data_IF_079680281201
#
_entry.id   IF_079680281201
#
_cell.length_a   1.000
_cell.length_b   1.000
_cell.length_c   1.000
_cell.angle_alpha   90.00
_cell.angle_beta   90.00
_cell.angle_gamma   90.00
#
_symmetry.space_group_name_H-M   'P 1'
#
loop_
_entity.id
_entity.type
_entity.pdbx_description
1 polymer ?
#
# COMPACT_ATOMS: atom_id res chain seq x y z
N UNK A 1 8.48 2.61 -11.51
CA UNK A 1 8.46 2.46 -10.24
C UNK A 1 8.52 4.05 -10.01
N UNK A 2 9.63 4.74 -10.46
CA UNK A 2 9.36 6.56 -10.41
C UNK A 2 7.67 7.13 -10.50
N UNK A 3 7.14 7.00 -12.14
CA UNK A 3 6.34 7.72 -12.32
C UNK A 3 5.26 7.22 -11.32
N UNK A 4 5.19 5.30 -10.99
CA UNK A 4 3.84 4.84 -10.17
C UNK A 4 3.82 5.65 -8.79
N UNK A 5 5.05 6.11 -8.18
CA UNK A 5 5.13 6.51 -6.86
C UNK A 5 4.82 8.08 -6.81
N UNK A 6 5.17 8.95 -7.93
CA UNK A 6 4.47 10.29 -8.23
C UNK A 6 3.09 10.03 -8.37
N UNK A 7 2.11 8.77 -9.24
CA UNK A 7 0.67 9.39 -8.84
C UNK A 7 0.20 8.38 -7.66
N UNK A 8 1.04 7.68 -7.20
CA UNK A 8 0.67 7.16 -5.80
C UNK A 8 0.49 8.48 -4.69
N UNK A 9 1.68 9.57 -4.83
CA UNK A 9 1.04 10.26 -4.14
C UNK A 9 0.94 11.71 -4.05
N UNK A 10 -0.17 11.73 -5.82
CA UNK A 10 -0.98 12.53 -5.89
C UNK A 10 -2.10 12.72 -5.63
N UNK A 11 -2.22 10.61 -5.32
CA UNK A 11 -3.65 10.32 -4.86
C UNK A 11 -3.83 10.76 -3.35
N UNK A 12 -2.85 10.40 -2.95
CA UNK A 12 -2.56 10.66 -1.50
C UNK A 12 -2.75 11.99 -0.59
N UNK A 13 -2.51 13.14 -1.82
CA UNK A 13 -2.60 14.20 -1.60
C UNK A 13 -4.51 14.53 -1.45
N UNK A 14 -4.56 13.90 -2.61
CA UNK A 14 -6.29 14.09 -2.69
C UNK A 14 -7.04 13.77 -1.65
N UNK A 15 -6.45 12.40 -1.37
CA UNK A 15 -7.57 11.73 0.02
C UNK A 15 -7.42 12.82 1.06
N UNK A 16 -5.75 13.11 1.47
CA UNK A 16 -6.01 14.19 2.53
C UNK A 16 -6.70 15.18 2.53
N UNK A 17 -6.91 15.94 1.17
CA UNK A 17 -7.51 17.46 1.16
C UNK A 17 -9.12 17.09 1.18
N UNK A 18 -9.44 16.00 0.66
CA UNK A 18 -10.70 15.52 0.97
C UNK A 18 -11.29 15.16 2.73
N UNK A 19 -10.38 15.08 3.69
CA UNK A 19 -10.74 15.00 5.05
C UNK A 19 -11.36 13.44 4.91
N UNK A 20 -10.86 12.97 4.78
CA UNK A 20 -11.62 11.17 5.40
C UNK A 20 -11.83 10.50 6.10
N UNK A 21 -12.68 9.86 7.11
CA UNK A 21 -12.68 9.70 8.27
C UNK A 21 -12.57 8.13 8.32
N UNK A 22 -12.53 7.47 7.07
CA UNK A 22 -11.73 6.28 7.08
C UNK A 22 -11.64 5.83 5.61
N UNK A 23 -10.39 5.11 5.07
CA UNK A 23 -10.25 4.82 3.94
C UNK A 23 -9.70 3.31 3.86
N UNK A 24 -10.46 3.16 2.69
CA UNK A 24 -10.53 1.40 1.79
C UNK A 24 -9.26 1.33 1.25
N UNK A 25 -8.15 1.13 1.81
CA UNK A 25 -7.24 0.76 0.90
C UNK A 25 -6.90 -0.79 0.27
N UNK A 26 -7.73 -1.13 -1.19
CA UNK A 26 -7.27 -2.42 -2.10
C UNK A 26 -5.79 -2.20 -2.59
N UNK A 27 -5.18 -3.10 -1.95
CA UNK A 27 -3.64 -3.16 -2.24
C UNK A 27 -3.32 -4.48 -3.22
N UNK A 28 -3.87 -4.48 -4.01
CA UNK A 28 -3.64 -5.80 -4.73
C UNK A 28 -2.30 -5.20 -5.62
N UNK A 29 -1.46 -6.81 -6.37
CA UNK A 29 -0.49 -6.57 -6.45
C UNK A 29 0.01 -6.79 -7.85
N UNK A 30 -1.16 -6.44 -8.83
CA UNK A 30 -1.10 -7.04 -10.14
C UNK A 30 -0.15 -6.00 -11.37
N UNK A 31 -0.02 -4.74 -10.31
CA UNK A 31 0.80 -3.85 -11.00
C UNK A 31 2.54 -4.33 -10.72
N UNK A 32 2.90 -5.65 -10.46
CA UNK A 32 4.05 -6.38 -10.43
C UNK A 32 4.19 -6.60 -11.56
N UNK A 33 5.86 -6.39 -12.31
CA UNK A 33 6.18 -7.33 -13.54
C UNK A 33 6.21 -8.07 -13.87
N UNK A 34 5.93 -8.89 -13.33
CA UNK A 34 5.75 -10.65 -12.97
C UNK A 34 4.34 -11.38 -12.87
N UNK A 35 3.59 -9.95 -13.04
CA UNK A 35 2.11 -10.70 -13.37
C UNK A 35 1.63 -10.41 -14.70
N UNK A 36 0.73 -11.81 -14.42
CA UNK A 36 0.55 -12.69 -15.78
C UNK A 36 -0.38 -11.37 -16.63
N UNK A 37 -1.24 -10.97 -15.69
CA UNK A 37 -2.73 -10.05 -16.61
C UNK A 37 -2.52 -8.39 -15.98
N UNK A 38 -1.70 -8.51 -15.30
CA UNK A 38 -1.71 -6.81 -15.10
C UNK A 38 -0.16 -6.05 -16.01
N UNK A 39 -0.53 -4.89 -16.87
CA UNK A 39 0.54 -4.49 -17.50
C UNK A 39 1.18 -3.48 -17.02
N UNK A 40 1.14 -2.91 -15.62
CA UNK A 40 1.84 -2.26 -15.12
C UNK A 40 3.52 -2.74 -15.01
N UNK A 41 4.65 -2.19 -14.76
CA UNK A 41 6.05 -2.71 -14.52
C UNK A 41 6.21 -2.64 -13.18
N UNK A 42 6.03 -2.62 -11.78
CA UNK A 42 6.12 -2.06 -10.75
C UNK A 42 7.36 -3.13 -10.34
N UNK A 43 8.59 -2.92 -9.80
CA UNK A 43 9.10 -3.98 -8.96
C UNK A 43 8.50 -3.87 -7.41
N UNK A 44 8.77 -5.25 -6.29
CA UNK A 44 8.58 -5.47 -5.50
C UNK A 44 8.91 -4.49 -4.47
N UNK A 45 9.89 -3.41 -4.92
CA UNK A 45 10.15 -2.34 -3.88
C UNK A 45 9.57 -1.42 -4.40
N UNK A 46 9.21 -1.26 -5.49
CA UNK A 46 7.63 -0.54 -5.88
C UNK A 46 6.77 -0.33 -5.31
N UNK A 47 5.86 -1.61 -5.54
CA UNK A 47 4.71 -2.23 -4.39
C UNK A 47 5.05 -2.02 -2.53
N UNK A 48 6.39 -2.00 -2.38
CA UNK A 48 6.54 -2.09 -0.70
C UNK A 48 6.55 -0.06 -0.26
N UNK A 49 7.10 0.11 -1.29
CA UNK A 49 6.79 1.97 -0.96
C UNK A 49 5.76 2.04 -1.23
N UNK A 50 4.95 2.04 -2.07
CA UNK A 50 3.24 2.31 -2.27
C UNK A 50 2.62 2.14 -0.96
N UNK A 51 2.82 0.87 -0.33
CA UNK A 51 2.27 0.47 0.98
C UNK A 51 2.98 1.45 2.27
N UNK A 52 4.16 1.36 1.89
CA UNK A 52 4.53 2.47 2.82
C UNK A 52 3.90 4.08 3.55
N UNK A 53 4.54 4.84 1.80
CA UNK A 53 3.39 6.20 1.79
C UNK A 53 1.88 6.29 1.92
N UNK A 54 1.06 5.08 1.77
CA UNK A 54 -0.47 4.92 2.32
C UNK A 54 -0.62 4.79 3.80
N UNK A 55 0.28 4.49 4.27
CA UNK A 55 -0.10 3.58 5.67
C UNK A 55 0.73 4.83 6.61
N UNK A 56 1.89 5.78 6.47
CA UNK A 56 2.64 6.62 6.88
C UNK A 56 1.53 8.23 6.84
N UNK A 57 0.52 7.92 5.52
CA UNK A 57 -0.25 9.28 5.32
C UNK A 57 -1.78 8.76 6.73
N UNK A 58 -1.82 7.65 6.53
CA UNK A 58 -3.15 6.90 7.38
C UNK A 58 -2.63 7.21 8.68
N UNK A 59 -1.23 7.29 9.02
CA UNK A 59 -0.61 7.41 10.44
C UNK A 59 -0.60 8.85 11.09
N UNK A 60 0.21 9.54 9.96
CA UNK A 60 0.22 11.04 10.06
C UNK A 60 -1.28 12.05 10.36
N UNK A 61 -2.28 11.19 9.86
CA UNK A 61 -3.45 12.09 10.06
C UNK A 61 -4.76 11.04 10.74
N UNK A 62 -3.97 10.32 11.37
CA UNK A 62 -4.81 9.58 12.18
C UNK A 62 -6.51 8.95 11.81
N UNK A 63 -5.93 8.71 10.46
CA UNK A 63 -7.20 8.37 9.55
C UNK A 63 -7.12 5.94 9.68
N UNK A 64 -8.49 6.22 10.43
CA UNK A 64 -8.33 4.34 10.50
C UNK A 64 -8.15 3.74 9.09
N UNK A 65 -7.89 3.14 8.56
CA UNK A 65 -7.84 2.30 7.38
C UNK A 65 -7.99 0.50 7.53
N UNK A 66 -8.85 0.73 5.85
CA UNK A 66 -9.38 -0.81 5.97
C UNK A 66 -8.48 -1.55 5.08
N UNK A 67 -7.36 -2.47 4.92
CA UNK A 67 -6.36 -2.73 4.23
C UNK A 67 -7.37 -4.15 3.46
N UNK A 68 -7.21 -4.42 1.93
CA UNK A 68 -7.80 -5.87 1.73
C UNK A 68 -7.09 -6.25 0.65
N UNK A 69 -6.95 -7.29 0.10
CA UNK A 69 -6.02 -7.80 -1.04
C UNK A 69 -7.09 -7.65 -2.36
N UNK A 70 -6.29 -7.21 -3.40
CA UNK A 70 -6.91 -7.47 -4.87
C UNK A 70 -5.88 -8.41 -5.62
N UNK A 71 -6.06 -8.44 -6.93
CA UNK A 71 -5.03 -9.13 -7.80
C UNK A 71 -4.18 -9.42 -7.53
N UNK A 72 -3.69 -10.51 -8.13
CA UNK A 72 -1.96 -10.86 -7.95
C UNK A 72 -2.24 -12.39 -8.33
N UNK A 73 -1.32 -12.10 -10.13
CA UNK A 73 -1.50 -13.60 -10.58
C UNK A 73 0.13 -13.66 -11.20
N UNK A 74 1.12 -13.43 -10.12
CA UNK A 74 2.30 -12.91 -10.95
C UNK A 74 2.49 -14.76 -11.44
N UNK A 75 3.85 -14.80 -12.57
CA UNK A 75 4.55 -15.97 -12.70
C UNK A 75 6.35 -15.53 -12.40
N UNK A 76 6.74 -16.21 -11.38
CA UNK A 76 6.16 -17.33 -10.40
C UNK A 76 5.03 -16.92 -9.66
N UNK A 77 4.23 -17.69 -8.72
CA UNK A 77 3.33 -17.39 -7.71
C UNK A 77 3.93 -16.67 -6.66
N UNK A 78 5.18 -17.19 -5.98
CA UNK A 78 5.73 -16.61 -4.77
C UNK A 78 5.61 -15.28 -5.05
N UNK A 79 5.86 -14.58 -6.18
CA UNK A 79 5.95 -13.12 -6.17
C UNK A 79 4.64 -12.60 -5.47
N UNK A 80 3.67 -12.95 -5.86
CA UNK A 80 2.48 -12.74 -5.32
C UNK A 80 2.43 -12.75 -3.73
N UNK A 81 2.52 -13.82 -3.28
CA UNK A 81 2.75 -14.18 -2.02
C UNK A 81 3.72 -13.27 -1.41
N UNK A 82 4.83 -13.12 -1.52
CA UNK A 82 5.71 -12.17 -1.16
C UNK A 82 5.15 -10.45 -0.50
N UNK A 83 5.16 -10.08 -2.08
CA UNK A 83 4.30 -8.77 -1.94
C UNK A 83 2.97 -8.70 -0.88
N UNK A 84 2.21 -9.54 -0.69
CA UNK A 84 1.58 -9.80 0.37
C UNK A 84 1.97 -9.48 1.60
N UNK A 85 2.89 -10.42 1.97
CA UNK A 85 4.01 -10.13 3.17
C UNK A 85 4.13 -8.87 3.21
N UNK A 86 4.71 -8.69 2.03
CA UNK A 86 5.47 -7.03 2.56
C UNK A 86 3.75 -5.93 2.74
N UNK A 87 2.80 -6.06 2.58
CA UNK A 87 1.70 -5.76 2.72
C UNK A 87 1.48 -6.21 3.74
N UNK A 88 1.39 -6.96 4.74
CA UNK A 88 0.73 -7.13 6.18
C UNK A 88 1.34 -7.06 6.82
N UNK A 89 3.02 -6.98 6.77
CA UNK A 89 3.94 -6.33 7.63
C UNK A 89 4.27 -5.18 7.91
N UNK A 90 4.21 -4.05 6.58
CA UNK A 90 3.95 -2.81 6.26
C UNK A 90 2.78 -2.40 7.46
N UNK A 91 1.50 -2.97 7.08
CA UNK A 91 0.63 -2.44 8.09
C UNK A 91 0.69 -3.19 9.49
N UNK A 92 1.13 -3.91 9.73
CA UNK A 92 1.25 -4.23 11.01
C UNK A 92 2.47 -3.19 12.20
N UNK A 93 3.57 -2.95 11.00
CA UNK A 93 4.02 -2.43 11.84
C UNK A 93 3.78 -0.62 11.73
N UNK A 94 2.62 0.00 10.82
CA UNK A 94 2.49 0.65 10.95
C UNK A 94 1.29 0.93 12.04
N UNK A 95 0.31 -0.05 12.46
CA UNK A 95 -0.29 0.10 13.50
C UNK A 95 0.71 0.05 15.14
N UNK A 96 1.70 -0.46 15.04
CA UNK A 96 2.14 -0.66 15.97
C UNK A 96 2.73 1.41 16.74
N UNK A 97 3.22 1.65 14.98
CA UNK A 97 3.69 3.09 15.19
C UNK A 97 2.55 3.75 15.42
N UNK A 98 1.54 3.77 14.91
CA UNK A 98 -0.18 4.51 15.95
C UNK A 98 0.02 4.09 17.22
N UNK A 99 0.12 2.71 17.49
CA UNK A 99 -0.20 2.59 19.19
C UNK A 99 0.74 3.74 19.69
N UNK A 100 1.74 3.41 19.32
CA UNK A 100 2.76 3.65 20.74
C UNK A 100 2.86 5.38 20.85
N UNK A 101 2.37 5.90 19.48
CA UNK A 101 2.22 7.50 19.26
C UNK A 101 0.97 7.95 20.06
N UNK A 102 -0.29 7.19 19.86
CA UNK A 102 -1.32 7.75 20.20
C UNK A 102 -1.98 6.53 21.59
N UNK A 103 -1.15 5.86 22.17
CA UNK A 103 -1.01 5.56 23.68
C UNK A 103 -1.38 6.12 24.99
N UNK A 104 -2.10 6.53 26.19
CA UNK A 104 -1.75 7.26 26.58
C UNK A 104 -0.76 6.53 27.82
#
# INVERSE_FOLDING_TARGET
DEQFLQKVNQAIDIAVKFNPQLILYQAGVDGLATDALGKLNITREGMSKRNKLVFEMAVKHSIPTVVFMGGGYSKPISHTIDAFCDLFTAAAEANNRFTNTHSD
#
